data_IF_602900251358
#
_entry.id   IF_602900251358
#
_cell.length_a   1.000
_cell.length_b   1.000
_cell.length_c   1.000
_cell.angle_alpha   90.00
_cell.angle_beta   90.00
_cell.angle_gamma   90.00
#
_symmetry.space_group_name_H-M   'P 1'
#
loop_
_entity.id
_entity.type
_entity.pdbx_description
1 polymer ?
#
# COMPACT_ATOMS: atom_id res chain seq x y z
N UNK A 1 51.60 -53.74 23.20
CA UNK A 1 52.13 -52.26 23.42
C UNK A 1 52.01 -51.79 23.00
N UNK A 2 50.68 -50.40 22.83
CA UNK A 2 50.34 -49.49 22.54
C UNK A 2 51.05 -48.99 21.71
N UNK A 3 50.64 -48.26 20.62
CA UNK A 3 50.73 -46.55 20.20
C UNK A 3 49.37 -46.15 19.62
N UNK A 4 48.80 -45.95 19.54
CA UNK A 4 47.12 -45.23 19.52
C UNK A 4 47.75 -43.58 18.80
N UNK A 5 46.73 -43.33 18.02
CA UNK A 5 46.52 -41.56 17.46
C UNK A 5 47.56 -41.25 16.48
N UNK A 6 47.09 -41.37 15.39
CA UNK A 6 47.12 -39.92 14.84
C UNK A 6 46.47 -39.76 13.04
N UNK A 7 46.14 -39.10 13.16
CA UNK A 7 45.79 -38.55 11.45
C UNK A 7 43.68 -38.96 11.50
N UNK A 8 43.34 -38.85 12.48
CA UNK A 8 41.49 -38.14 11.81
C UNK A 8 41.85 -36.58 11.37
N UNK A 9 42.28 -36.96 10.42
CA UNK A 9 41.81 -35.48 9.28
C UNK A 9 42.27 -35.60 8.03
N UNK A 10 40.91 -35.93 7.46
CA UNK A 10 41.01 -36.25 5.75
C UNK A 10 39.49 -36.42 5.52
N UNK A 11 38.47 -36.23 6.56
CA UNK A 11 36.89 -36.23 6.30
C UNK A 11 36.59 -35.07 6.62
N UNK A 12 36.78 -33.92 5.84
CA UNK A 12 36.00 -32.54 6.60
C UNK A 12 36.03 -31.46 5.22
N UNK A 13 35.91 -32.25 4.31
CA UNK A 13 36.16 -31.22 3.08
C UNK A 13 35.22 -31.40 1.73
N UNK A 14 33.83 -31.44 2.48
CA UNK A 14 32.70 -32.15 1.14
C UNK A 14 31.68 -31.47 1.43
N UNK A 15 30.95 -30.18 2.10
CA UNK A 15 30.03 -29.91 2.35
C UNK A 15 30.01 -28.05 2.40
N UNK A 16 30.98 -27.67 1.44
CA UNK A 16 30.59 -26.50 0.67
C UNK A 16 30.03 -26.21 -0.68
N UNK A 17 28.43 -26.73 -0.33
CA UNK A 17 27.91 -26.71 -1.59
C UNK A 17 27.04 -25.70 -1.07
N UNK A 18 27.30 -24.53 -1.70
CA UNK A 18 26.55 -23.05 -0.58
C UNK A 18 25.23 -23.20 -1.15
N UNK A 19 24.27 -22.86 -0.05
CA UNK A 19 22.98 -22.73 0.41
C UNK A 19 22.83 -21.27 -0.51
N UNK A 20 21.84 -22.34 -1.73
CA UNK A 20 21.14 -21.22 -3.05
C UNK A 20 20.46 -20.79 -1.99
N UNK A 21 20.57 -19.66 -1.40
CA UNK A 21 19.43 -18.94 -0.90
C UNK A 21 18.06 -18.70 -2.30
N UNK A 22 17.60 -19.33 -2.12
CA UNK A 22 16.18 -18.69 -3.27
C UNK A 22 15.51 -17.62 -2.57
N UNK A 23 15.78 -16.31 -2.87
CA UNK A 23 15.25 -15.26 -2.72
C UNK A 23 14.02 -15.71 -4.18
N UNK A 24 13.30 -16.23 -3.96
CA UNK A 24 12.25 -16.37 -4.82
C UNK A 24 11.45 -14.74 -4.97
N UNK A 25 11.70 -14.07 -5.94
CA UNK A 25 10.75 -13.10 -6.03
C UNK A 25 9.84 -13.76 -7.15
N UNK A 26 9.71 -14.20 -5.83
CA UNK A 26 7.79 -15.14 -6.30
C UNK A 26 6.60 -13.63 -6.95
N UNK A 27 5.95 -13.20 -7.45
CA UNK A 27 5.40 -12.21 -7.03
C UNK A 27 3.85 -12.73 -6.06
N UNK A 28 4.06 -12.12 -4.73
CA UNK A 28 3.56 -12.43 -3.96
C UNK A 28 1.58 -12.52 -4.89
N UNK A 29 1.68 -14.04 -4.15
CA UNK A 29 0.12 -14.28 -4.66
C UNK A 29 -0.66 -12.97 -4.10
N UNK A 30 -1.84 -12.81 -5.46
CA UNK A 30 -2.49 -11.76 -4.81
C UNK A 30 -3.17 -11.70 -3.25
N UNK A 31 -3.36 -11.03 -2.18
CA UNK A 31 -4.26 -11.19 -1.00
C UNK A 31 -5.83 -11.31 -1.76
N UNK A 32 -6.61 -11.63 -0.71
CA UNK A 32 -8.00 -11.40 -0.89
C UNK A 32 -7.81 -10.01 -0.94
N UNK A 33 -7.45 -9.16 0.50
CA UNK A 33 -7.49 -7.70 -0.06
C UNK A 33 -7.36 -6.83 -1.32
N UNK A 34 -6.04 -7.55 -2.03
CA UNK A 34 -5.56 -6.76 -3.05
C UNK A 34 -6.42 -7.14 -4.32
N UNK A 35 -7.07 -8.18 -4.40
CA UNK A 35 -8.13 -8.68 -5.21
C UNK A 35 -9.24 -7.12 -4.96
N UNK A 36 -9.84 -7.14 -4.10
CA UNK A 36 -11.12 -5.58 -3.59
C UNK A 36 -10.21 -4.57 -3.97
N UNK A 37 -8.88 -4.29 -4.01
CA UNK A 37 -8.16 -3.11 -4.11
C UNK A 37 -8.33 -2.85 -5.82
N UNK A 38 -7.91 -3.79 -6.53
CA UNK A 38 -7.83 -3.67 -7.78
C UNK A 38 -8.93 -3.96 -8.62
N UNK A 39 -10.10 -4.03 -8.65
CA UNK A 39 -11.27 -4.48 -8.68
C UNK A 39 -12.23 -2.74 -9.40
N UNK A 40 -12.07 -2.07 -9.10
CA UNK A 40 -12.67 -0.63 -9.20
C UNK A 40 -11.39 0.17 -9.00
N UNK A 41 -11.52 1.40 -9.93
CA UNK A 41 -11.32 3.05 -9.38
C UNK A 41 -11.51 3.36 -8.03
N UNK A 42 -11.05 3.97 -7.15
CA UNK A 42 -11.72 4.79 -5.80
C UNK A 42 -11.83 6.31 -5.71
N UNK A 43 -13.11 6.63 -5.52
CA UNK A 43 -13.43 7.78 -5.28
C UNK A 43 -13.01 8.59 -3.74
N UNK A 44 -12.42 9.39 -3.48
CA UNK A 44 -12.81 10.06 -2.16
C UNK A 44 -13.69 10.87 -1.84
N UNK A 45 -14.37 10.58 -1.07
CA UNK A 45 -16.18 11.14 -0.48
C UNK A 45 -15.92 11.74 0.39
N UNK A 46 -15.01 11.55 1.37
CA UNK A 46 -15.00 12.89 2.25
C UNK A 46 -13.87 12.49 3.12
N UNK A 47 -13.17 13.34 3.81
CA UNK A 47 -12.03 12.71 5.15
C UNK A 47 -12.96 12.78 6.17
N UNK A 48 -12.66 12.74 7.33
CA UNK A 48 -13.14 12.26 8.55
C UNK A 48 -12.55 12.66 9.72
N UNK A 49 -12.55 12.88 10.92
CA UNK A 49 -11.75 12.53 12.03
C UNK A 49 -11.60 11.24 12.58
N UNK A 50 -11.63 10.68 13.81
CA UNK A 50 -11.49 9.71 14.44
C UNK A 50 -13.15 9.27 14.67
N UNK A 51 -13.75 9.84 15.29
CA UNK A 51 -15.16 9.90 15.50
C UNK A 51 -16.45 9.82 14.06
N UNK A 52 -15.73 9.99 13.17
CA UNK A 52 -16.53 9.73 12.03
C UNK A 52 -16.88 10.65 11.35
N UNK A 53 -17.11 11.84 12.13
CA UNK A 53 -17.08 13.37 11.80
C UNK A 53 -16.42 13.96 10.65
N UNK A 54 -17.27 14.83 9.28
CA UNK A 54 -16.65 15.02 8.00
C UNK A 54 -15.64 16.07 8.53
N UNK A 55 -14.58 16.37 8.02
CA UNK A 55 -13.99 17.73 8.27
C UNK A 55 -14.30 18.56 6.93
N UNK A 56 -14.29 19.71 6.63
CA UNK A 56 -14.73 20.91 6.02
C UNK A 56 -14.04 21.09 4.94
N UNK A 57 -13.95 20.79 3.77
CA UNK A 57 -12.96 21.06 2.83
C UNK A 57 -11.90 22.42 2.79
N UNK A 58 -12.54 22.97 3.43
CA UNK A 58 -12.01 24.49 3.32
C UNK A 58 -10.75 24.09 4.57
N UNK A 59 -10.69 23.01 5.26
CA UNK A 59 -9.54 22.83 6.49
C UNK A 59 -8.32 22.02 6.11
N UNK A 60 -8.94 21.43 4.63
CA UNK A 60 -7.88 20.13 4.21
C UNK A 60 -7.14 21.29 3.20
N UNK A 61 -5.49 20.85 3.20
CA UNK A 61 -4.64 21.10 2.46
C UNK A 61 -5.12 21.16 0.70
N UNK A 62 -4.43 21.49 0.12
CA UNK A 62 -4.53 21.85 -1.47
C UNK A 62 -4.59 20.39 -2.28
N UNK A 63 -3.70 19.53 -1.66
CA UNK A 63 -3.43 17.93 -2.44
C UNK A 63 -4.52 16.92 -2.03
N UNK A 64 -5.10 17.18 -0.85
CA UNK A 64 -6.32 16.58 -0.53
C UNK A 64 -7.60 16.97 -1.31
N UNK A 65 -7.56 18.06 -0.99
CA UNK A 65 -8.78 19.11 -2.12
C UNK A 65 -8.40 18.54 -3.76
N UNK A 66 -7.73 18.63 -4.18
CA UNK A 66 -7.34 18.11 -4.97
C UNK A 66 -8.20 16.51 -6.22
N UNK A 67 -7.13 15.57 -5.22
CA UNK A 67 -8.15 14.79 -5.23
C UNK A 67 -8.78 14.31 -4.72
N UNK A 68 -9.32 15.09 -3.83
CA UNK A 68 -11.36 14.68 -3.00
C UNK A 68 -12.20 15.66 -4.26
N UNK A 69 -11.60 16.33 -5.22
CA UNK A 69 -12.56 17.14 -6.46
C UNK A 69 -12.12 16.58 -7.79
N UNK A 70 -11.09 16.24 -8.24
CA UNK A 70 -10.59 16.08 -9.30
C UNK A 70 -10.51 14.45 -9.88
N UNK A 71 -9.85 13.66 -9.02
CA UNK A 71 -9.19 12.34 -9.43
C UNK A 71 -9.76 11.10 -8.53
N UNK A 72 -9.76 9.63 -9.17
CA UNK A 72 -10.06 8.50 -9.04
C UNK A 72 -8.71 7.89 -9.02
N UNK A 73 -8.64 7.36 -8.05
CA UNK A 73 -7.12 6.49 -7.84
C UNK A 73 -7.38 4.93 -8.12
N UNK A 74 -6.73 4.36 -9.34
CA UNK A 74 -6.79 2.70 -9.56
C UNK A 74 -5.48 2.29 -8.95
N UNK A 75 -6.22 1.33 -8.51
CA UNK A 75 -4.26 0.15 -8.26
C UNK A 75 -4.95 -0.89 -9.06
N UNK A 76 -3.75 -1.23 -9.59
CA UNK A 76 -3.46 -2.34 -10.95
C UNK A 76 -2.86 -4.21 -10.39
N UNK A 77 -3.46 -4.97 -10.56
CA UNK A 77 -2.47 -6.26 -10.28
C UNK A 77 -1.02 -6.21 -10.08
N UNK A 78 -1.09 -5.24 -11.15
CA UNK A 78 0.91 -5.09 -11.12
C UNK A 78 1.68 -4.38 -10.37
N UNK A 79 1.05 -3.88 -8.99
CA UNK A 79 1.48 -2.87 -8.11
C UNK A 79 1.68 -1.45 -8.74
N UNK A 80 0.76 -1.21 -10.24
CA UNK A 80 1.02 0.04 -10.71
C UNK A 80 -0.07 0.79 -9.99
N UNK A 81 -0.08 2.06 -9.75
CA UNK A 81 -1.02 2.80 -9.45
C UNK A 81 -1.12 4.09 -10.21
N UNK A 82 -2.23 4.30 -10.27
CA UNK A 82 -3.30 5.86 -11.53
C UNK A 82 -4.05 6.83 -10.62
N UNK A 83 -3.57 7.48 -10.92
CA UNK A 83 -4.59 9.37 -10.49
C UNK A 83 -5.02 9.46 -12.09
N UNK A 84 -6.36 9.33 -11.97
CA UNK A 84 -7.59 8.87 -13.23
C UNK A 84 -7.82 10.95 -12.75
N UNK A 85 -8.52 11.50 -13.68
CA UNK A 85 -9.09 12.56 -13.87
C UNK A 85 -10.65 11.71 -14.08
N UNK A 86 -12.21 12.85 -13.15
CA UNK A 86 -13.01 11.89 -12.87
C UNK A 86 -13.67 11.61 -14.39
N UNK A 87 -13.80 12.84 -14.65
CA UNK A 87 -14.58 13.36 -16.19
C UNK A 87 -14.08 11.85 -17.21
N UNK A 88 -13.06 12.27 -18.10
CA UNK A 88 -12.23 12.14 -18.97
C UNK A 88 -11.42 10.34 -18.41
N UNK A 89 -11.67 10.07 -17.56
CA UNK A 89 -10.74 8.82 -16.88
C UNK A 89 -9.25 9.09 -17.73
N UNK A 90 -8.81 10.23 -18.18
CA UNK A 90 -6.95 10.14 -18.75
C UNK A 90 -6.34 10.52 -17.11
N UNK A 91 -5.34 9.42 -17.43
CA UNK A 91 -4.05 9.24 -16.30
C UNK A 91 -3.31 10.92 -16.26
N UNK A 92 -3.81 11.32 -15.37
CA UNK A 92 -2.69 12.67 -14.65
C UNK A 92 -1.45 12.21 -13.60
N UNK A 93 -1.53 10.97 -13.21
CA UNK A 93 -0.25 10.52 -13.01
C UNK A 93 -0.67 8.88 -12.59
N UNK A 94 0.73 8.80 -12.44
CA UNK A 94 1.21 7.24 -12.26
C UNK A 94 2.04 6.92 -10.96
N UNK A 95 2.10 5.79 -10.27
CA UNK A 95 3.23 5.47 -9.51
C UNK A 95 2.50 3.69 -9.21
N UNK A 96 3.72 3.40 -7.47
CA UNK A 96 3.18 2.21 -7.31
C UNK A 96 2.12 2.12 -5.99
N UNK A 97 1.75 1.10 -5.77
CA UNK A 97 1.10 0.52 -4.20
C UNK A 97 1.55 -0.73 -3.72
N UNK A 98 1.62 -0.91 -2.65
CA UNK A 98 1.77 -1.98 -1.94
C UNK A 98 0.64 -2.40 -0.48
N UNK A 99 0.38 -3.53 -0.50
CA UNK A 99 0.13 -3.39 0.93
C UNK A 99 0.83 -4.65 1.88
N UNK A 100 1.65 -3.72 2.80
CA UNK A 100 2.25 -4.54 3.64
C UNK A 100 1.93 -4.48 4.84
N UNK A 101 2.82 -4.89 6.01
CA UNK A 101 2.80 -5.40 7.33
C UNK A 101 1.36 -5.94 7.53
N UNK A 102 1.58 -7.42 7.09
CA UNK A 102 0.48 -8.23 6.85
C UNK A 102 -1.01 -7.67 6.21
N UNK A 103 -1.14 -6.51 5.55
CA UNK A 103 -1.97 -5.80 4.48
C UNK A 103 -2.88 -5.30 5.37
N UNK A 104 -1.89 -4.51 6.26
CA UNK A 104 -2.84 -3.65 7.54
C UNK A 104 -2.53 -2.18 7.29
N UNK A 105 -1.12 -2.18 6.67
CA UNK A 105 -0.64 -0.39 5.74
C UNK A 105 -0.83 -0.78 4.02
N UNK A 106 -1.11 0.10 3.65
CA UNK A 106 -1.27 0.24 2.45
C UNK A 106 0.19 1.37 1.83
N UNK A 107 1.33 1.00 1.34
CA UNK A 107 1.94 2.24 0.57
C UNK A 107 1.76 2.36 -0.72
N UNK A 108 2.09 3.60 -0.78
CA UNK A 108 1.42 4.74 -2.28
C UNK A 108 2.22 5.32 -2.39
N UNK A 109 2.84 5.36 -3.54
CA UNK A 109 4.23 5.89 -4.28
C UNK A 109 3.49 7.07 -4.99
N UNK A 110 2.77 7.93 -5.53
CA UNK A 110 2.22 9.13 -6.59
C UNK A 110 2.35 10.18 -6.33
N UNK A 111 3.08 11.02 -6.80
CA UNK A 111 3.10 12.67 -6.74
C UNK A 111 2.08 13.18 -6.67
N UNK A 112 1.73 13.78 -5.32
CA UNK A 112 0.02 14.64 -4.41
C UNK A 112 0.15 13.32 -3.29
N UNK A 113 0.14 12.28 -3.57
CA UNK A 113 -0.47 11.06 -2.88
C UNK A 113 0.06 10.34 -2.84
N UNK A 114 1.71 10.71 -1.83
CA UNK A 114 2.49 9.34 -1.60
C UNK A 114 2.31 9.22 0.19
N UNK A 115 2.63 8.38 0.42
CA UNK A 115 3.09 7.95 1.92
C UNK A 115 2.55 6.14 2.44
N UNK A 116 2.29 5.87 3.07
CA UNK A 116 1.84 4.79 4.40
C UNK A 116 0.69 4.71 4.89
N UNK A 117 -0.74 4.31 4.81
CA UNK A 117 -1.62 4.96 4.82
C UNK A 117 -2.33 3.14 5.83
N UNK A 118 -2.12 3.88 6.81
CA UNK A 118 -3.32 2.43 7.83
C UNK A 118 -4.88 2.32 7.16
N UNK A 119 -4.78 0.83 6.73
CA UNK A 119 -6.27 0.42 6.09
C UNK A 119 -7.09 -0.02 7.51
N UNK A 120 -8.22 1.08 7.64
CA UNK A 120 -9.06 0.58 8.87
C UNK A 120 -10.12 0.55 8.06
N UNK A 121 -10.41 -0.14 6.74
CA UNK A 121 -11.55 -0.89 6.04
C UNK A 121 -11.11 -1.10 5.13
N UNK A 122 -11.46 -2.06 4.20
CA UNK A 122 -11.69 -2.24 2.85
C UNK A 122 -12.44 -3.49 2.66
N UNK A 123 -13.87 -3.08 1.94
CA UNK A 123 -14.74 -4.27 1.25
C UNK A 123 -14.98 -3.69 -0.35
N UNK A 124 -16.15 -4.62 -0.54
CA UNK A 124 -15.82 -3.88 -2.24
C UNK A 124 -16.84 -2.72 -2.17
N UNK A 125 -17.64 -2.22 -1.36
CA UNK A 125 -18.26 -0.64 -1.30
C UNK A 125 -17.38 0.44 -0.83
N UNK A 126 -16.34 -0.03 -0.04
CA UNK A 126 -15.61 1.19 1.08
C UNK A 126 -13.98 0.67 1.07
N UNK A 127 -13.28 1.76 0.94
CA UNK A 127 -11.93 2.05 1.63
C UNK A 127 -11.45 3.04 2.30
N UNK A 128 -11.14 2.98 3.71
CA UNK A 128 -10.78 4.21 4.55
C UNK A 128 -9.17 3.73 5.29
N UNK A 129 -8.45 5.06 4.41
CA UNK A 129 -7.05 5.07 5.05
C UNK A 129 -6.99 5.82 6.17
N UNK A 130 -6.35 5.30 7.40
CA UNK A 130 -5.91 6.48 8.17
C UNK A 130 -4.37 7.24 7.86
N UNK A 131 -4.81 8.15 8.19
CA UNK A 131 -3.24 9.42 7.99
C UNK A 131 -3.12 10.46 9.53
N UNK A 132 -2.27 10.85 9.62
CA UNK A 132 -1.69 12.47 9.94
C UNK A 132 -1.64 13.20 9.00
N UNK A 133 -2.47 14.01 8.77
CA UNK A 133 -2.90 15.05 8.09
C UNK A 133 -2.83 16.62 8.71
N UNK A 134 -2.15 17.59 7.63
CA UNK A 134 -2.72 19.12 8.23
C UNK A 134 -4.43 19.14 8.18
N UNK A 135 -5.62 19.75 8.92
CA UNK A 135 -6.58 20.06 9.18
C UNK A 135 -6.56 21.54 10.07
N UNK A 136 -6.72 22.69 8.72
CA UNK A 136 -6.52 23.68 9.48
C UNK A 136 -5.47 24.40 10.27
N UNK A 137 -4.34 23.76 10.01
CA UNK A 137 -2.70 23.96 10.27
C UNK A 137 -1.93 22.85 10.85
N UNK A 138 -3.18 22.00 11.83
CA UNK A 138 -2.70 21.09 12.88
C UNK A 138 -2.50 20.01 12.15
N UNK A 139 -1.70 19.14 12.66
CA UNK A 139 -1.58 17.39 12.17
C UNK A 139 -2.89 17.30 12.80
N UNK A 140 -3.65 16.31 12.14
CA UNK A 140 -5.00 15.65 12.93
C UNK A 140 -4.45 14.28 12.25
N UNK A 141 -5.28 13.00 13.37
CA UNK A 141 -5.29 11.69 13.00
C UNK A 141 -6.40 12.05 11.98
N UNK A 142 -6.72 11.14 11.10
CA UNK A 142 -8.03 11.19 10.14
C UNK A 142 -8.22 10.44 9.39
N UNK A 143 -9.50 9.51 8.71
CA UNK A 143 -9.71 8.64 7.61
C UNK A 143 -10.55 9.59 6.41
N UNK A 144 -9.23 9.40 5.34
CA UNK A 144 -9.80 9.25 3.88
C UNK A 144 -10.76 8.37 3.80
N UNK A 145 -12.09 9.02 3.47
CA UNK A 145 -13.14 8.01 3.30
C UNK A 145 -13.35 7.45 1.52
N UNK A 146 -13.33 6.50 0.77
CA UNK A 146 -13.42 6.27 -0.30
C UNK A 146 -14.37 5.08 -0.84
N UNK A 147 -15.02 5.16 -2.12
CA UNK A 147 -16.22 4.23 -2.53
C UNK A 147 -15.77 4.17 -3.85
N UNK A 148 -15.91 2.84 -4.42
CA UNK A 148 -15.68 1.95 -5.85
C UNK A 148 -16.20 2.67 -6.92
N UNK A 149 -15.81 3.45 -7.80
CA UNK A 149 -16.35 3.89 -9.26
C UNK A 149 -16.73 2.93 -9.98
N UNK A 150 -18.01 2.58 -9.88
CA UNK A 150 -18.59 1.32 -10.58
C UNK A 150 -19.15 2.05 -12.06
N UNK A 151 -18.98 1.68 -13.34
CA UNK A 151 -19.21 2.77 -14.44
C UNK A 151 -20.04 1.33 -15.87
#
# INVERSE_FOLDING_TARGET
MNRLINLVAVFAILFLLGSCSKDSDDPAMPTEKSKILVNYPWRMTSVTDLSGKTIATSLLNMETKAIAEYMDIQFQANNVTKALERNTSQVLNGGTWYLIDDSTTLDIAVSGFSGKFTVAELTNSKLRLKRVMPVGGVDTETYMVFEPVIK
#
